data_IF_807354460205
#
_entry.id   IF_807354460205
#
_cell.length_a   1.000
_cell.length_b   1.000
_cell.length_c   1.000
_cell.angle_alpha   90.00
_cell.angle_beta   90.00
_cell.angle_gamma   90.00
#
_symmetry.space_group_name_H-M   'P 1'
#
loop_
_entity.id
_entity.type
_entity.pdbx_description
1 polymer ?
#
# COMPACT_ATOMS: atom_id res chain seq x y z
N UNK A 1 18.52 -29.20 -0.38
CA UNK A 1 18.62 -29.08 -1.35
C UNK A 1 18.64 -28.82 -2.33
N UNK A 2 17.63 -28.63 -2.89
CA UNK A 2 17.19 -27.88 -3.57
C UNK A 2 16.35 -26.79 -3.36
N UNK A 3 16.81 -26.03 -2.17
CA UNK A 3 16.40 -24.83 -2.74
C UNK A 3 16.97 -24.22 -4.02
N UNK A 4 17.60 -24.24 -3.98
CA UNK A 4 18.50 -23.86 -5.13
C UNK A 4 17.73 -23.90 -6.33
N UNK A 5 17.38 -25.21 -6.51
CA UNK A 5 16.76 -25.92 -7.66
C UNK A 5 15.29 -25.18 -7.72
N UNK A 6 14.66 -24.49 -6.74
CA UNK A 6 13.32 -23.97 -6.36
C UNK A 6 13.60 -22.53 -6.83
N UNK A 7 14.27 -21.94 -7.03
CA UNK A 7 14.53 -20.26 -6.66
C UNK A 7 14.09 -20.44 -8.63
N UNK A 8 13.27 -19.45 -8.75
CA UNK A 8 13.06 -18.80 -10.22
C UNK A 8 13.90 -17.85 -10.39
N UNK A 9 14.47 -18.21 -11.57
CA UNK A 9 15.73 -16.83 -12.06
C UNK A 9 14.95 -15.32 -11.53
N UNK A 10 13.76 -14.23 -12.22
CA UNK A 10 13.28 -13.67 -11.89
C UNK A 10 13.45 -13.51 -10.12
N UNK A 11 13.58 -14.48 -9.19
CA UNK A 11 13.50 -14.14 -8.04
C UNK A 11 14.85 -13.28 -8.13
N UNK A 12 16.17 -13.67 -8.41
CA UNK A 12 17.11 -12.69 -8.47
C UNK A 12 17.10 -11.75 -8.80
N UNK A 13 16.58 -11.05 -9.92
CA UNK A 13 16.65 -9.72 -9.53
C UNK A 13 15.35 -9.34 -9.48
N UNK A 14 14.41 -10.07 -8.80
CA UNK A 14 13.77 -9.00 -7.83
C UNK A 14 14.02 -8.62 -6.19
N UNK A 15 15.26 -9.47 -6.54
CA UNK A 15 16.25 -9.17 -4.58
C UNK A 15 16.97 -8.00 -5.29
N UNK A 16 17.32 -7.71 -5.71
CA UNK A 16 18.29 -6.73 -6.57
C UNK A 16 18.07 -5.64 -6.71
N UNK A 17 16.44 -5.46 -7.06
CA UNK A 17 15.59 -4.03 -6.85
C UNK A 17 14.89 -4.09 -5.47
N UNK A 18 14.31 -4.44 -4.65
CA UNK A 18 14.66 -4.53 -3.70
C UNK A 18 15.39 -4.01 -2.39
N UNK A 19 14.88 -2.82 -1.72
CA UNK A 19 14.99 -2.50 -0.86
C UNK A 19 14.73 -2.48 0.40
N UNK A 20 15.32 -2.49 1.23
CA UNK A 20 15.14 -3.34 2.73
C UNK A 20 13.67 -3.01 3.44
N UNK A 21 12.95 -2.09 3.37
CA UNK A 21 11.83 -1.44 3.62
C UNK A 21 10.95 -2.37 2.36
N UNK A 22 11.18 -2.24 1.17
CA UNK A 22 10.35 -3.27 0.57
C UNK A 22 10.02 -4.65 0.79
N UNK A 23 11.69 -5.15 1.32
CA UNK A 23 11.01 -6.80 2.31
C UNK A 23 10.51 -6.47 3.28
N UNK A 24 10.48 -5.35 4.20
CA UNK A 24 9.57 -5.74 5.11
C UNK A 24 8.35 -5.79 5.22
N UNK A 25 7.77 -4.54 4.27
CA UNK A 25 6.45 -4.53 3.68
C UNK A 25 5.81 -5.82 3.24
N UNK A 26 6.72 -6.39 2.24
CA UNK A 26 6.76 -7.78 1.92
C UNK A 26 6.34 -8.34 2.94
N UNK A 27 7.20 -8.77 4.11
CA UNK A 27 7.19 -9.84 4.89
C UNK A 27 5.71 -9.46 5.83
N UNK A 28 5.35 -8.21 6.45
CA UNK A 28 4.30 -7.64 6.82
C UNK A 28 3.35 -8.19 6.30
N UNK A 29 3.16 -8.11 5.37
CA UNK A 29 1.72 -8.81 4.57
C UNK A 29 1.83 -10.14 4.54
N UNK A 30 3.40 -11.12 4.32
CA UNK A 30 3.34 -12.44 4.23
C UNK A 30 2.49 -12.92 5.58
N UNK A 31 2.97 -12.00 7.14
CA UNK A 31 2.58 -12.49 7.96
C UNK A 31 1.19 -12.59 8.33
N UNK A 32 0.15 -11.64 7.61
CA UNK A 32 -1.29 -11.66 7.99
C UNK A 32 -2.11 -13.08 7.56
N UNK A 33 -2.93 -12.96 8.32
CA UNK A 33 -3.67 -14.23 8.05
C UNK A 33 -4.38 -14.73 6.78
N UNK A 34 -4.82 -13.96 6.24
CA UNK A 34 -5.47 -13.56 4.66
C UNK A 34 -4.17 -13.41 3.76
N UNK A 35 -2.95 -12.86 3.84
CA UNK A 35 -2.07 -12.32 3.26
C UNK A 35 -2.27 -11.25 2.16
N UNK A 36 -3.17 -10.26 3.03
CA UNK A 36 -3.63 -8.97 2.73
C UNK A 36 -3.67 -7.93 3.57
N UNK A 37 -4.07 -6.93 3.29
CA UNK A 37 -3.83 -5.66 4.27
C UNK A 37 -4.81 -4.73 3.94
N UNK A 38 -5.55 -3.76 4.34
CA UNK A 38 -6.43 -2.67 3.88
C UNK A 38 -5.67 -1.51 3.76
N UNK A 39 -5.85 -0.52 2.32
CA UNK A 39 -5.16 0.64 2.35
C UNK A 39 -6.41 1.42 1.71
N UNK A 40 -5.40 2.66 1.87
CA UNK A 40 -6.47 3.81 1.38
C UNK A 40 -5.94 4.73 0.80
N UNK A 41 -6.61 5.67 0.19
CA UNK A 41 -6.07 6.82 -0.93
C UNK A 41 -6.76 7.87 -0.17
N UNK A 42 -6.34 9.25 0.37
CA UNK A 42 -6.56 9.94 0.52
C UNK A 42 -6.73 11.53 -1.17
N UNK A 43 -8.03 11.70 -1.19
CA UNK A 43 -8.42 12.44 -1.96
C UNK A 43 -8.68 13.57 -1.90
N UNK A 44 -8.61 14.45 -2.57
CA UNK A 44 -9.02 15.81 -2.43
C UNK A 44 -9.73 15.99 -3.99
N UNK A 45 -11.23 16.74 -3.56
CA UNK A 45 -12.20 16.90 -4.59
C UNK A 45 -12.90 18.22 -4.56
N UNK A 46 -13.44 18.44 -5.74
CA UNK A 46 -14.42 19.38 -6.26
C UNK A 46 -16.04 19.07 -6.97
N UNK A 47 -17.13 20.28 -6.42
CA UNK A 47 -17.74 19.91 -7.51
C UNK A 47 -17.24 20.73 -8.87
N UNK A 48 -18.11 20.21 -10.00
CA UNK A 48 -17.60 21.06 -11.30
C UNK A 48 -19.18 21.99 -11.99
N UNK A 49 -19.69 20.60 -11.34
CA UNK A 49 -21.52 21.09 -11.78
C UNK A 49 -22.71 19.90 -10.73
N UNK A 50 -23.71 19.85 -10.89
CA UNK A 50 -24.49 18.80 -10.35
C UNK A 50 -23.82 17.35 -10.82
N UNK A 51 -23.46 16.85 -11.58
CA UNK A 51 -23.17 15.79 -12.39
C UNK A 51 -21.63 15.18 -12.40
N UNK A 52 -20.97 16.37 -11.98
CA UNK A 52 -19.24 16.56 -12.13
C UNK A 52 -18.94 16.59 -10.77
N UNK A 53 -17.66 16.00 -10.36
CA UNK A 53 -16.86 15.90 -9.69
C UNK A 53 -15.11 15.53 -10.18
N UNK A 54 -14.53 16.82 -9.97
CA UNK A 54 -12.82 16.40 -10.00
C UNK A 54 -11.77 16.38 -8.46
N UNK A 55 -11.19 15.32 -9.20
CA UNK A 55 -10.55 15.10 -7.80
C UNK A 55 -9.19 15.27 -8.17
N UNK A 56 -8.18 14.76 -7.32
CA UNK A 56 -7.00 14.97 -7.14
C UNK A 56 -6.85 13.70 -5.80
N UNK A 57 -5.84 13.06 -6.45
CA UNK A 57 -5.14 11.61 -4.98
C UNK A 57 -3.76 12.69 -4.30
N UNK A 58 -4.03 12.80 -3.06
CA UNK A 58 -3.03 13.43 -2.35
C UNK A 58 -2.23 12.19 -2.42
N UNK A 59 -2.36 11.27 -1.55
CA UNK A 59 -1.82 9.71 -1.01
C UNK A 59 -2.21 8.70 -1.80
N UNK A 60 -1.37 8.14 -2.21
CA UNK A 60 -2.01 6.33 -2.47
C UNK A 60 -1.35 5.43 -1.34
N UNK A 61 -2.07 4.94 -1.20
CA UNK A 61 -1.44 3.35 -0.49
C UNK A 61 -0.93 3.25 1.39
N UNK A 62 -2.24 4.47 1.92
CA UNK A 62 -1.84 4.55 3.24
C UNK A 62 -2.12 3.46 3.63
N UNK A 63 -1.30 2.75 4.70
CA UNK A 63 -1.67 1.27 4.85
C UNK A 63 -1.42 1.44 6.61
N UNK A 64 -2.17 -0.06 6.73
CA UNK A 64 -1.68 -0.09 8.46
C UNK A 64 -0.50 -0.01 9.22
N UNK A 65 0.65 -0.11 8.22
CA UNK A 65 2.20 -0.71 8.71
C UNK A 65 2.24 0.99 9.77
N UNK A 66 3.44 0.65 10.96
CA UNK A 66 3.83 1.76 11.63
C UNK A 66 5.38 1.75 11.53
N UNK A 67 6.02 0.96 10.71
CA UNK A 67 7.12 1.72 10.47
C UNK A 67 7.68 1.96 9.04
N UNK A 68 8.68 3.05 9.45
CA UNK A 68 8.78 3.68 7.86
C UNK A 68 7.73 4.87 8.03
N UNK A 69 7.68 6.09 7.17
CA UNK A 69 6.78 6.98 6.77
C UNK A 69 5.85 6.59 5.67
N UNK A 70 4.35 7.16 6.11
CA UNK A 70 3.36 7.05 5.03
C UNK A 70 3.77 7.11 3.80
N UNK A 71 4.54 8.21 3.34
CA UNK A 71 5.13 8.01 1.67
C UNK A 71 6.20 6.94 1.39
N UNK A 72 7.17 6.90 2.41
CA UNK A 72 8.06 5.96 2.26
C UNK A 72 7.44 4.39 1.95
N UNK A 73 6.52 3.48 2.90
CA UNK A 73 5.66 2.70 2.63
C UNK A 73 4.32 2.67 1.44
N UNK A 74 4.65 4.25 0.79
CA UNK A 74 3.43 3.93 -0.11
C UNK A 74 4.44 3.42 -1.47
N UNK A 75 5.59 3.81 -1.25
CA UNK A 75 6.22 3.55 -2.72
C UNK A 75 7.02 2.60 -2.40
N UNK A 76 7.36 1.78 -1.17
CA UNK A 76 7.30 0.77 -1.62
C UNK A 76 6.20 -0.25 -1.82
N UNK A 77 5.28 -0.52 -1.26
CA UNK A 77 3.72 -0.70 -2.13
C UNK A 77 3.73 -0.64 -3.24
N UNK A 78 3.77 0.26 -4.01
CA UNK A 78 4.05 0.88 -5.48
C UNK A 78 4.93 0.05 -6.03
N UNK A 79 6.31 -0.15 -5.64
CA UNK A 79 7.31 -1.01 -5.86
C UNK A 79 7.26 -2.21 -6.29
N UNK A 80 6.88 -3.21 -5.23
CA UNK A 80 5.96 -4.26 -5.44
C UNK A 80 4.97 -4.95 -6.00
N UNK A 81 3.80 -3.71 -6.21
CA UNK A 81 2.67 -3.82 -7.26
C UNK A 81 3.59 -3.93 -8.79
N UNK A 82 4.47 -2.99 -9.47
CA UNK A 82 5.50 -3.03 -10.41
C UNK A 82 5.90 -4.42 -10.61
N UNK A 83 6.28 -5.17 -9.58
CA UNK A 83 7.44 -6.61 -9.62
C UNK A 83 6.27 -7.59 -9.56
N UNK A 84 4.82 -7.38 -9.65
CA UNK A 84 3.76 -8.36 -9.53
C UNK A 84 3.79 -9.35 -8.15
N UNK A 85 4.30 -8.74 -6.96
CA UNK A 85 4.62 -9.44 -6.05
C UNK A 85 2.92 -9.08 -4.94
N UNK A 86 2.91 -7.68 -5.01
CA UNK A 86 1.57 -7.76 -4.64
C UNK A 86 0.58 -7.13 -5.65
N UNK A 87 -0.77 -7.28 -5.83
CA UNK A 87 -1.91 -6.70 -6.16
C UNK A 87 -2.88 -5.98 -5.24
N UNK A 88 -3.30 -4.88 -5.63
CA UNK A 88 -3.85 -3.80 -5.53
C UNK A 88 -5.40 -3.74 -6.01
N UNK A 89 -6.36 -3.84 -5.26
CA UNK A 89 -7.70 -3.92 -5.78
C UNK A 89 -8.62 -3.10 -5.13
N UNK A 90 -9.95 -2.91 -5.51
CA UNK A 90 -10.95 -1.91 -5.42
C UNK A 90 -11.81 -2.81 -3.75
N UNK A 91 -11.31 -4.05 -3.92
CA UNK A 91 -12.16 -5.08 -3.19
C UNK A 91 -11.96 -4.74 -1.74
N UNK A 92 -13.19 -4.11 -0.77
CA UNK A 92 -12.54 -3.72 0.65
C UNK A 92 -12.58 -5.02 1.74
N UNK A 93 -11.95 -4.49 2.44
CA UNK A 93 -11.89 -5.82 3.58
C UNK A 93 -13.24 -5.09 4.55
N UNK A 94 -13.69 -5.98 5.94
CA UNK A 94 -15.03 -5.93 6.32
C UNK A 94 -14.69 -4.80 7.44
N UNK A 95 -13.44 -4.98 8.11
CA UNK A 95 -12.56 -4.01 9.19
C UNK A 95 -10.98 -3.70 8.72
N UNK A 96 -10.49 -2.94 9.51
CA UNK A 96 -9.14 -2.97 9.50
C UNK A 96 -8.95 -1.35 9.20
N UNK A 97 -9.97 -1.09 8.51
CA UNK A 97 -9.66 0.59 7.97
C UNK A 97 -9.91 1.61 8.99
N UNK A 98 -10.64 1.45 10.27
CA UNK A 98 -10.26 2.12 11.70
C UNK A 98 -8.76 2.12 12.63
N UNK A 99 -8.23 0.98 12.35
CA UNK A 99 -6.78 0.90 12.40
C UNK A 99 -6.46 2.03 11.98
N UNK A 100 -6.28 2.16 10.80
CA UNK A 100 -5.05 2.85 9.77
C UNK A 100 -5.38 4.46 10.65
N UNK A 101 -6.64 4.83 10.17
CA UNK A 101 -7.57 6.32 10.86
C UNK A 101 -7.20 6.75 12.11
N UNK A 102 -7.05 6.07 12.81
CA UNK A 102 -7.11 6.00 14.80
C UNK A 102 -5.45 6.06 14.78
N UNK A 103 -4.50 6.06 13.54
CA UNK A 103 -2.94 5.73 14.23
C UNK A 103 -2.81 7.16 14.34
N UNK A 104 -1.54 7.18 15.23
CA UNK A 104 -0.97 8.75 15.52
C UNK A 104 -0.53 8.85 13.94
N UNK A 105 0.26 8.19 13.26
CA UNK A 105 0.82 8.41 12.44
C UNK A 105 0.00 8.89 11.12
N UNK A 106 -0.79 8.20 11.14
CA UNK A 106 -2.23 9.03 10.05
C UNK A 106 -2.55 10.10 10.45
N UNK A 107 -3.11 10.37 12.01
CA UNK A 107 -3.26 11.27 12.12
C UNK A 107 -2.64 12.92 11.92
N UNK A 108 -1.46 12.80 12.19
CA UNK A 108 -0.24 13.47 12.05
C UNK A 108 0.00 13.71 10.17
N UNK A 109 -0.16 12.84 9.62
CA UNK A 109 -0.19 13.42 7.81
C UNK A 109 -1.10 13.26 7.45
N UNK A 110 -2.46 13.65 8.08
CA UNK A 110 -3.85 14.27 7.76
C UNK A 110 -3.96 15.39 8.19
N UNK A 111 -3.03 15.80 9.38
CA UNK A 111 -3.48 17.48 9.67
C UNK A 111 -2.69 18.17 9.34
N UNK A 112 -1.08 17.57 8.64
CA UNK A 112 -0.55 18.30 7.96
C UNK A 112 -0.95 18.44 5.98
N UNK A 113 -1.93 17.20 5.45
CA UNK A 113 -2.35 17.45 3.95
C UNK A 113 -3.57 18.62 4.51
N UNK A 114 -4.66 18.18 5.52
CA UNK A 114 -5.27 19.86 5.72
C UNK A 114 -5.11 21.07 5.68
N UNK A 115 -3.72 21.37 6.48
CA UNK A 115 -2.93 22.42 6.45
C UNK A 115 -2.28 23.02 5.21
N UNK A 116 -2.85 21.87 4.00
CA UNK A 116 -1.76 22.47 2.95
C UNK A 116 -2.49 22.06 1.80
N UNK A 117 -4.03 22.21 2.00
CA UNK A 117 -5.06 21.88 0.41
C UNK A 117 -4.27 22.71 -0.42
N UNK A 118 -4.72 22.57 -1.86
CA UNK A 118 -4.97 22.98 -2.66
C UNK A 118 -6.42 23.80 -2.43
N UNK A 119 -6.30 25.63 -2.47
CA UNK A 119 -7.84 26.18 -2.35
C UNK A 119 -8.84 25.62 -3.48
N UNK A 120 -8.34 24.68 -4.64
CA UNK A 120 -9.87 24.61 -5.72
C UNK A 120 -9.92 23.07 -5.49
N UNK A 121 -9.25 22.44 -4.56
CA UNK A 121 -9.97 20.97 -4.23
C UNK A 121 -9.95 21.15 -2.31
N UNK A 122 -11.37 21.55 -2.14
CA UNK A 122 -11.64 21.42 -0.73
C UNK A 122 -11.65 20.62 0.34
N UNK A 123 -12.67 19.39 -0.39
CA UNK A 123 -13.13 18.53 0.32
C UNK A 123 -12.40 17.43 0.13
N UNK A 124 -12.37 16.72 1.27
CA UNK A 124 -11.04 15.01 1.79
C UNK A 124 -11.78 14.11 1.74
N UNK A 125 -11.79 12.99 1.10
CA UNK A 125 -12.19 11.88 1.01
C UNK A 125 -11.18 10.95 1.40
N UNK A 126 -11.64 10.03 1.46
CA UNK A 126 -11.12 8.40 1.35
C UNK A 126 -11.40 7.71 1.15
N UNK A 127 -10.71 6.60 -0.21
CA UNK A 127 -10.68 5.72 -1.03
C UNK A 127 -10.19 4.05 -0.47
N UNK A 128 -11.14 3.35 0.27
CA UNK A 128 -10.74 1.97 0.65
C UNK A 128 -10.41 1.18 -0.22
N UNK A 129 -9.23 0.40 -0.23
CA UNK A 129 -8.68 -0.61 -1.21
C UNK A 129 -8.31 -1.65 -0.75
N UNK A 130 -7.77 -2.68 -1.25
CA UNK A 130 -7.08 -3.94 -0.50
C UNK A 130 -5.93 -4.37 -1.45
N UNK A 131 -4.51 -4.25 -0.42
CA UNK A 131 -3.26 -5.02 -1.01
C UNK A 131 -3.15 -6.59 -0.66
N UNK A 132 -2.72 -7.41 -1.36
CA UNK A 132 -2.86 -8.68 -1.08
C UNK A 132 -1.51 -8.91 -1.56
N UNK A 133 -0.80 -10.46 -1.43
CA UNK A 133 0.16 -10.82 -1.72
C UNK A 133 -0.39 -11.52 -3.36
N UNK A 134 0.05 -11.88 -4.63
CA UNK A 134 0.13 -12.73 -5.53
C UNK A 134 0.70 -14.07 -5.33
N UNK A 135 0.32 -14.66 -6.03
CA UNK A 135 0.75 -16.24 -6.31
C UNK A 135 2.70 -15.90 -6.11
N UNK A 136 3.14 -15.39 -7.16
CA UNK A 136 4.52 -14.83 -6.94
C UNK A 136 4.67 -14.48 -5.89
N UNK A 137 4.28 -13.51 -5.51
CA UNK A 137 4.49 -12.82 -3.74
C UNK A 137 4.31 -14.08 -2.46
N UNK A 138 3.80 -14.92 -2.76
CA UNK A 138 3.45 -15.78 -1.78
C UNK A 138 4.54 -16.78 -1.99
N UNK A 139 5.01 -17.43 -3.32
CA UNK A 139 6.30 -17.90 -3.59
C UNK A 139 7.52 -17.15 -3.59
N UNK A 140 7.87 -16.35 -3.13
CA UNK A 140 9.13 -15.81 -3.29
C UNK A 140 9.11 -15.29 -1.87
N UNK A 141 8.06 -15.00 -0.84
CA UNK A 141 7.69 -15.29 0.19
C UNK A 141 8.38 -16.50 1.17
N UNK A 142 7.98 -17.90 0.30
CA UNK A 142 8.56 -19.07 1.03
C UNK A 142 9.54 -19.25 0.44
N UNK A 143 10.14 -18.83 -0.28
CA UNK A 143 11.43 -19.14 -0.45
C UNK A 143 12.77 -18.54 -0.10
N UNK A 144 12.46 -16.85 -0.65
CA UNK A 144 13.33 -16.14 -0.10
C UNK A 144 13.46 -15.39 1.16
N UNK A 145 12.42 -14.96 1.91
CA UNK A 145 12.03 -14.23 3.30
C UNK A 145 11.62 -15.45 4.44
N UNK A 146 11.80 -16.47 4.53
CA UNK A 146 12.20 -17.60 5.74
C UNK A 146 12.92 -17.82 6.34
#
# INVERSE_FOLDING_TARGET
TDTKEMVHPAFVNIISQMSPLDAQVLHYLFEQPDKDMPILNLIASRSISSDEISYIILQTNISPISFGSIEAVSLSVENLSRNNLINISDSQHTDGYDCIIMSDNYKIFYENQCNNMPEMYPDLSLQKKNCGLTALGKAFCDICLV
#
